data_IF_192348944960
#
_entry.id   IF_192348944960
#
_cell.length_a   1.000
_cell.length_b   1.000
_cell.length_c   1.000
_cell.angle_alpha   90.00
_cell.angle_beta   90.00
_cell.angle_gamma   90.00
#
_symmetry.space_group_name_H-M   'P 1'
#
loop_
_entity.id
_entity.type
_entity.pdbx_description
1 polymer ?
#
# COMPACT_ATOMS: atom_id res chain seq x y z
N UNK A 1 2.40 -2.97 12.45
CA UNK A 1 3.87 -3.17 11.43
C UNK A 1 4.48 -3.48 12.45
N UNK A 2 5.46 -5.16 12.59
CA UNK A 2 6.76 -5.41 12.78
C UNK A 2 7.79 -6.17 12.26
N UNK A 3 8.82 -6.09 12.65
CA UNK A 3 9.71 -6.87 11.83
C UNK A 3 10.64 -7.33 12.80
N UNK A 4 10.86 -8.53 13.34
CA UNK A 4 11.46 -9.34 14.02
C UNK A 4 10.88 -9.09 15.74
N UNK A 5 11.97 -8.23 16.47
CA UNK A 5 11.07 -7.56 17.51
C UNK A 5 10.77 -6.23 18.32
N UNK A 6 11.07 -5.93 16.72
CA UNK A 6 10.38 -4.49 16.39
C UNK A 6 9.03 -4.32 16.39
N UNK A 7 8.46 -3.19 16.85
CA UNK A 7 6.88 -2.90 16.67
C UNK A 7 6.50 -1.54 16.51
N UNK A 8 6.07 -1.23 15.60
CA UNK A 8 5.79 0.38 14.92
C UNK A 8 4.60 0.39 14.70
N UNK A 9 3.70 0.93 15.15
CA UNK A 9 2.32 1.61 15.38
C UNK A 9 1.86 2.99 14.67
N UNK A 10 0.98 3.24 13.58
CA UNK A 10 1.21 4.36 12.31
C UNK A 10 -0.81 4.96 12.75
N UNK A 11 -0.92 5.95 12.89
CA UNK A 11 -2.10 6.11 13.11
C UNK A 11 -2.43 7.19 11.75
N UNK A 12 -1.57 7.50 10.89
CA UNK A 12 -2.24 7.57 9.32
C UNK A 12 -2.26 7.12 8.64
N UNK A 13 -3.73 7.22 7.74
CA UNK A 13 -4.05 5.97 6.83
C UNK A 13 -3.21 5.83 6.44
N UNK A 14 -3.02 4.58 4.86
CA UNK A 14 -2.49 4.61 3.51
C UNK A 14 -1.34 4.88 3.57
N UNK A 15 -0.74 5.10 2.36
CA UNK A 15 0.36 5.11 1.77
C UNK A 15 1.17 6.24 2.60
N UNK A 16 1.12 7.42 3.12
CA UNK A 16 1.86 8.00 3.61
C UNK A 16 3.23 7.64 4.66
N UNK A 17 2.26 6.66 5.04
CA UNK A 17 3.54 5.74 6.26
C UNK A 17 4.66 5.17 5.70
N UNK A 18 3.81 3.87 4.85
CA UNK A 18 4.53 3.13 3.74
C UNK A 18 6.02 3.68 2.91
N UNK A 19 5.20 4.93 2.65
CA UNK A 19 6.22 5.75 1.63
C UNK A 19 7.30 6.32 1.85
N UNK A 20 7.34 6.65 3.46
CA UNK A 20 8.25 7.16 4.65
C UNK A 20 9.27 6.49 4.87
N UNK A 21 8.62 4.92 5.42
CA UNK A 21 9.30 3.52 5.80
C UNK A 21 10.59 3.44 4.51
N UNK A 22 10.04 3.35 3.21
CA UNK A 22 10.33 3.11 1.96
C UNK A 22 11.86 3.58 1.76
N UNK A 23 11.35 4.80 1.67
CA UNK A 23 12.42 6.49 1.72
C UNK A 23 13.46 6.57 2.64
N UNK A 24 12.98 6.15 4.32
CA UNK A 24 14.12 6.43 5.33
C UNK A 24 14.33 5.49 5.40
N UNK A 25 13.33 4.02 5.50
CA UNK A 25 14.10 3.08 6.53
C UNK A 25 13.30 1.90 6.00
N UNK A 26 14.13 1.72 4.60
CA UNK A 26 13.52 0.56 3.99
C UNK A 26 13.70 -0.71 4.40
N UNK A 27 15.19 -1.17 5.61
CA UNK A 27 15.18 -2.05 5.82
C UNK A 27 14.35 -2.59 7.14
N UNK A 28 13.15 -1.17 7.72
CA UNK A 28 11.99 -1.92 8.65
C UNK A 28 11.37 -2.70 7.76
N UNK A 29 11.02 -2.34 6.48
CA UNK A 29 9.74 -2.70 5.74
C UNK A 29 10.42 -3.78 5.15
N UNK A 30 11.26 -3.95 4.80
CA UNK A 30 12.24 -5.78 4.14
C UNK A 30 11.63 -7.16 5.31
N UNK A 31 11.20 -7.82 5.02
CA UNK A 31 10.40 -8.98 5.77
C UNK A 31 9.45 -8.64 6.50
N UNK A 32 8.69 -7.37 6.97
CA UNK A 32 8.21 -7.06 7.58
C UNK A 32 6.66 -7.98 7.70
N UNK A 33 6.07 -7.92 9.01
CA UNK A 33 4.79 -8.09 8.87
C UNK A 33 3.69 -6.98 9.25
N UNK A 34 2.97 -6.92 8.10
CA UNK A 34 1.97 -5.41 8.16
C UNK A 34 0.53 -5.82 8.42
N UNK A 35 -0.37 -5.14 9.09
CA UNK A 35 -1.92 -5.25 9.25
C UNK A 35 -1.68 -3.98 8.95
N UNK A 36 -3.06 -3.61 8.36
CA UNK A 36 -3.89 -2.32 8.11
C UNK A 36 -5.47 -2.43 7.64
N UNK A 37 -6.09 -1.69 7.43
CA UNK A 37 -7.23 -1.25 7.70
C UNK A 37 -7.87 -1.81 6.31
N UNK A 38 -7.29 -0.66 4.98
CA UNK A 38 -7.63 -1.15 3.75
C UNK A 38 -6.56 -0.75 3.04
N UNK A 39 -6.12 -1.78 1.97
CA UNK A 39 -5.09 -2.01 1.23
C UNK A 39 -5.67 -1.61 -0.43
N UNK A 40 -4.74 -0.40 -0.97
CA UNK A 40 -5.50 -0.36 -2.80
C UNK A 40 -4.02 -0.73 -3.03
N UNK A 41 -4.17 -0.67 -4.46
CA UNK A 41 -3.10 -0.97 -5.46
C UNK A 41 -1.77 0.26 -4.78
N UNK A 42 -1.93 1.01 -4.72
CA UNK A 42 -0.64 2.41 -4.17
C UNK A 42 -0.08 1.35 -3.15
N UNK A 43 -0.94 1.19 -1.80
CA UNK A 43 -0.07 0.43 -0.77
C UNK A 43 0.74 -0.84 -0.91
N UNK A 44 -0.19 -1.78 -2.00
CA UNK A 44 0.48 -2.89 -2.45
C UNK A 44 1.54 -3.05 -3.10
N UNK A 45 2.01 -2.21 -3.75
CA UNK A 45 2.94 -1.50 -4.54
C UNK A 45 3.99 -0.90 -3.92
N UNK A 46 4.01 -0.52 -2.80
CA UNK A 46 4.75 0.13 -1.66
C UNK A 46 5.17 -1.41 -0.91
N UNK A 47 5.09 -2.02 -0.98
CA UNK A 47 4.71 -3.58 -0.15
C UNK A 47 5.90 -4.38 -0.86
N UNK A 48 5.30 -3.85 -2.14
CA UNK A 48 6.08 -5.01 -2.61
C UNK A 48 7.73 -4.79 -3.03
N UNK A 49 7.98 -3.14 -3.06
CA UNK A 49 9.07 -2.34 -3.41
C UNK A 49 9.71 -2.49 -2.03
N UNK A 50 9.19 -2.59 -0.89
CA UNK A 50 9.66 -2.79 0.80
C UNK A 50 10.25 -3.85 0.73
N UNK A 51 9.71 -5.21 0.40
CA UNK A 51 10.23 -6.46 0.82
C UNK A 51 9.38 -6.92 1.81
N UNK A 52 8.31 -6.05 1.86
CA UNK A 52 6.94 -7.19 3.23
C UNK A 52 7.46 -8.40 2.86
N UNK A 53 7.28 -8.83 3.54
CA UNK A 53 6.71 -10.60 3.67
C UNK A 53 5.24 -11.19 3.66
N UNK A 54 4.64 -10.30 4.37
CA UNK A 54 3.20 -10.50 4.35
C UNK A 54 2.32 -9.42 5.14
N UNK A 55 1.11 -9.44 4.85
CA UNK A 55 0.24 -8.05 5.51
C UNK A 55 -1.07 -9.11 5.22
N UNK A 56 -1.71 -8.19 6.17
CA UNK A 56 -3.26 -8.74 6.85
C UNK A 56 -4.09 -7.40 6.85
N UNK A 57 -4.89 -7.63 6.19
CA UNK A 57 -6.03 -6.15 6.08
C UNK A 57 -7.37 -6.91 6.03
N UNK A 58 -8.30 -5.56 6.49
CA UNK A 58 -9.71 -5.75 6.66
C UNK A 58 -10.22 -6.13 5.37
N UNK A 59 -9.54 -4.70 4.49
CA UNK A 59 -10.40 -4.53 3.08
C UNK A 59 -9.36 -4.48 2.18
N UNK A 60 -9.56 -5.42 0.99
CA UNK A 60 -8.32 -4.93 0.19
C UNK A 60 -9.35 -5.01 -1.32
N UNK A 61 -8.29 -3.71 -2.38
CA UNK A 61 -8.98 -3.90 -3.59
C UNK A 61 -8.97 -4.93 -4.41
N UNK A 62 -9.30 -5.07 -5.38
CA UNK A 62 -9.05 -5.89 -6.78
C UNK A 62 -8.20 -5.81 -7.61
N UNK A 63 -7.89 -4.65 -7.89
CA UNK A 63 -6.80 -3.75 -8.08
C UNK A 63 -5.46 -4.23 -7.56
N UNK A 64 -5.51 -3.68 -6.32
CA UNK A 64 -3.80 -4.61 -5.43
C UNK A 64 -3.94 -5.92 -5.42
N UNK A 65 -4.76 -6.83 -5.73
CA UNK A 65 -4.97 -8.37 -5.72
C UNK A 65 -3.90 -8.49 -7.26
N UNK A 66 -4.41 -8.06 -8.28
CA UNK A 66 -3.64 -7.97 -9.54
C UNK A 66 -2.73 -7.45 -9.66
N UNK A 67 -2.46 -6.68 -9.05
CA UNK A 67 -0.20 -6.24 -8.72
C UNK A 67 0.17 -7.12 -8.02
N UNK A 68 -0.32 -8.10 -6.43
CA UNK A 68 -0.02 -9.09 -6.13
C UNK A 68 0.51 -10.49 -6.84
N UNK A 69 -0.26 -10.95 -7.62
CA UNK A 69 -0.19 -12.40 -8.54
C UNK A 69 0.66 -12.27 -8.66
N UNK A 70 1.48 -13.87 -8.69
CA UNK A 70 2.39 -13.91 -9.04
C UNK A 70 3.82 -14.00 -8.03
N UNK A 71 3.50 -12.70 -7.19
CA UNK A 71 4.27 -12.36 -6.49
C UNK A 71 4.83 -13.10 -5.27
N UNK A 72 5.73 -13.32 -4.53
CA UNK A 72 6.10 -13.53 -3.45
C UNK A 72 5.71 -13.40 -2.26
N UNK A 73 5.06 -11.66 -2.01
CA UNK A 73 4.49 -11.61 -0.90
C UNK A 73 3.43 -12.05 -0.35
N UNK A 74 2.84 -12.92 0.75
CA UNK A 74 1.96 -13.03 0.92
C UNK A 74 0.69 -12.24 1.28
N UNK A 75 -0.51 -12.67 2.00
CA UNK A 75 -1.15 -11.82 1.94
C UNK A 75 -3.00 -12.51 2.61
N UNK A 76 -3.33 -11.45 3.78
CA UNK A 76 -5.14 -11.88 3.66
C UNK A 76 -5.82 -10.95 3.58
N UNK A 77 -6.96 -11.10 3.50
CA UNK A 77 -7.51 -10.40 3.69
C UNK A 77 -9.02 -10.81 4.00
N UNK A 78 -10.26 -9.76 4.85
CA UNK A 78 -11.48 -10.14 5.15
C UNK A 78 -12.90 -10.05 4.33
N UNK A 79 -12.71 -8.73 3.41
CA UNK A 79 -13.27 -8.32 2.35
C UNK A 79 -12.43 -7.85 1.11
N UNK A 80 -13.17 -8.74 0.03
CA UNK A 80 -12.41 -8.04 -1.76
C UNK A 80 -13.04 -7.16 -1.88
N UNK A 81 -12.69 -5.20 -2.38
CA UNK A 81 -13.86 -4.70 -3.13
C UNK A 81 -12.87 -4.27 -4.47
N UNK A 82 -14.05 -3.49 -5.35
CA UNK A 82 -13.12 -3.39 -6.88
C UNK A 82 -12.54 -2.81 -6.71
N UNK A 83 -12.84 -1.72 -6.20
CA UNK A 83 -11.72 -0.24 -5.99
C UNK A 83 -11.69 0.46 -4.79
N UNK A 84 -10.92 1.33 -3.90
CA UNK A 84 -10.99 1.96 -2.62
C UNK A 84 -11.81 3.40 -2.81
N UNK A 85 -12.41 3.33 -2.44
CA UNK A 85 -13.63 4.49 -2.34
C UNK A 85 -12.85 5.33 -1.06
N UNK A 86 -13.43 7.24 -1.63
CA UNK A 86 -12.55 8.07 -0.92
C UNK A 86 -13.30 8.34 0.39
N UNK A 87 -13.06 9.16 1.47
CA UNK A 87 -13.34 9.25 2.65
C UNK A 87 -14.97 9.79 2.15
N UNK A 88 -15.40 10.29 1.48
CA UNK A 88 -16.59 10.46 1.37
C UNK A 88 -17.69 9.69 0.70
N UNK A 89 -16.73 9.06 0.05
CA UNK A 89 -17.64 7.85 -0.47
C UNK A 89 -18.44 8.18 -2.41
N UNK A 90 -17.83 9.52 -2.60
CA UNK A 90 -18.40 9.98 -3.71
C UNK A 90 -17.71 9.45 -5.24
N UNK A 91 -16.43 8.48 -4.81
CA UNK A 91 -15.58 8.38 -5.45
C UNK A 91 -14.27 7.52 -5.52
N UNK A 92 -13.50 7.02 -6.07
CA UNK A 92 -12.45 6.59 -5.96
C UNK A 92 -11.51 7.31 -5.14
N UNK A 93 -10.56 6.14 -4.51
CA UNK A 93 -9.66 6.84 -3.67
C UNK A 93 -8.56 7.73 -5.06
N UNK A 94 -8.37 8.70 -4.23
CA UNK A 94 -7.35 9.27 -5.01
C UNK A 94 -5.88 8.67 -6.43
N UNK A 95 -5.25 8.11 -4.77
CA UNK A 95 -4.36 7.25 -5.64
C UNK A 95 -4.85 5.93 -5.84
N UNK A 96 -5.84 4.94 -5.64
CA UNK A 96 -6.47 4.43 -6.52
C UNK A 96 -6.64 4.88 -7.79
N UNK A 97 -7.23 5.68 -7.89
CA UNK A 97 -7.11 6.70 -9.70
C UNK A 97 -6.06 6.80 -10.57
N UNK A 98 -5.43 7.27 -9.72
CA UNK A 98 -3.85 7.65 -9.93
C UNK A 98 -2.94 6.16 -10.66
N UNK A 99 -3.17 5.18 -10.17
CA UNK A 99 -2.45 4.08 -9.81
C UNK A 99 -3.14 3.42 -11.48
N UNK A 100 -4.38 3.45 -11.36
CA UNK A 100 -5.33 2.74 -12.33
C UNK A 100 -4.59 1.39 -13.58
N UNK A 101 -4.00 2.54 -14.10
CA UNK A 101 -3.23 1.84 -15.34
C UNK A 101 -1.95 1.34 -15.03
N UNK A 102 -1.56 1.22 -13.90
CA UNK A 102 0.07 1.10 -13.98
C UNK A 102 0.09 -0.28 -14.04
N UNK A 103 1.18 -0.94 -14.46
CA UNK A 103 1.06 -2.11 -14.65
C UNK A 103 2.23 -2.86 -13.61
N UNK A 104 2.94 -2.24 -13.24
CA UNK A 104 4.54 -2.43 -12.30
C UNK A 104 4.28 -1.48 -10.99
N UNK A 105 5.10 -1.99 -9.36
CA UNK A 105 4.84 -1.63 -8.52
C UNK A 105 6.25 0.01 -8.50
N UNK A 106 6.97 0.09 -9.63
CA UNK A 106 7.85 0.97 -9.81
C UNK A 106 7.18 2.25 -10.75
N UNK A 107 6.07 1.91 -11.35
CA UNK A 107 5.03 2.89 -11.88
C UNK A 107 4.07 3.47 -11.16
N UNK A 108 3.37 2.50 -10.07
CA UNK A 108 2.37 2.96 -9.08
C UNK A 108 3.61 4.11 -8.19
N UNK A 109 5.06 3.68 -8.09
CA UNK A 109 5.54 4.74 -7.19
C UNK A 109 6.29 5.76 -7.72
N UNK A 110 5.76 6.18 -9.00
CA UNK A 110 6.27 7.25 -9.53
C UNK A 110 5.02 8.28 -9.40
N UNK A 111 3.75 7.74 -9.62
CA UNK A 111 2.40 7.94 -9.09
C UNK A 111 2.19 8.57 -7.77
N UNK A 112 2.52 7.90 -6.86
CA UNK A 112 2.45 8.26 -5.52
C UNK A 112 3.26 9.49 -4.96
N UNK A 113 4.87 9.31 -5.16
CA UNK A 113 5.79 10.34 -5.31
C UNK A 113 5.01 11.55 -5.78
N UNK A 114 4.62 11.65 -6.95
CA UNK A 114 3.67 13.24 -7.57
C UNK A 114 2.73 12.96 -6.41
N UNK A 115 1.79 12.52 -6.40
CA UNK A 115 0.61 12.93 -5.68
C UNK A 115 0.90 13.49 -4.05
N UNK A 116 1.81 12.60 -3.46
CA UNK A 116 2.21 13.18 -2.26
C UNK A 116 3.16 14.20 -1.94
N UNK A 117 3.70 15.25 -2.94
CA UNK A 117 4.61 15.98 -3.77
C UNK A 117 3.53 17.12 -3.82
N UNK A 118 2.66 16.94 -4.68
CA UNK A 118 1.57 18.01 -4.53
C UNK A 118 0.60 18.18 -3.39
N UNK A 119 0.13 17.26 -2.18
CA UNK A 119 0.20 17.75 -1.34
C UNK A 119 0.87 18.28 -0.61
N UNK A 120 2.14 18.66 -0.70
CA UNK A 120 3.14 19.31 0.44
C UNK A 120 3.26 20.32 -0.46
N UNK A 121 2.45 21.09 -1.44
CA UNK A 121 3.39 21.84 -2.44
C UNK A 121 2.39 22.96 -1.63
#
# INVERSE_FOLDING_TARGET
MANGNRLRTFDRRGVADLYRLLREEPEFLHGAVVADKVVGKAAAALMLLGGVAEFHTDVISSRAIELLQGRSLRYAYDLEVPHIINRTRDGWCPLETRCRDCRTAEECLAQIEAFITSQNA
#
